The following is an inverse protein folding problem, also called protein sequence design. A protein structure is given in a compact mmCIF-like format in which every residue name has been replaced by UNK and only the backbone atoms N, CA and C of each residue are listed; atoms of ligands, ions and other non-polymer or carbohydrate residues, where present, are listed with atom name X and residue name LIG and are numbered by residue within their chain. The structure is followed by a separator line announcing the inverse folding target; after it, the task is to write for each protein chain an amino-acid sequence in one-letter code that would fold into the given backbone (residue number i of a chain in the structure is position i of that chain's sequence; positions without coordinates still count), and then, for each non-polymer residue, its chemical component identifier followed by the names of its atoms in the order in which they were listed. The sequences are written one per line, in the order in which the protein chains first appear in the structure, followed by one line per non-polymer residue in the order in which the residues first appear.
data_IF_757775705302
#
_entry.id   IF_757775705302
#
_cell.length_a   1.000
_cell.length_b   1.000
_cell.length_c   1.000
_cell.angle_alpha   90.00
_cell.angle_beta   90.00
_cell.angle_gamma   90.00
#
_symmetry.space_group_name_H-M   'P 1'
#
loop_
_entity.id
_entity.type
_entity.pdbx_description
1 polymer ?
#
# COMPACT_ATOMS: atom_id res chain seq x y z
N UNK A 1 10.48 -30.55 17.04
CA UNK A 1 10.52 -29.57 17.14
C UNK A 1 11.32 -28.88 18.24
N UNK A 2 12.50 -27.91 18.28
CA UNK A 2 13.51 -27.44 19.21
C UNK A 2 12.29 -26.63 20.10
N UNK A 3 12.19 -26.83 21.13
CA UNK A 3 11.34 -25.51 22.15
C UNK A 3 11.36 -24.58 22.12
N UNK A 4 10.54 -23.30 21.84
CA UNK A 4 10.16 -22.45 22.20
C UNK A 4 10.77 -21.80 23.34
N UNK A 5 11.79 -20.71 22.38
CA UNK A 5 12.42 -20.19 24.20
C UNK A 5 11.50 -19.24 24.86
N UNK A 6 11.96 -19.41 26.53
CA UNK A 6 10.30 -19.27 27.38
C UNK A 6 11.03 -17.44 27.18
N UNK A 7 9.73 -16.82 27.40
CA UNK A 7 9.60 -14.98 27.29
C UNK A 7 9.37 -14.52 25.96
N UNK A 8 9.46 -15.16 24.78
CA UNK A 8 9.44 -15.16 23.42
C UNK A 8 7.82 -13.84 23.39
N UNK A 9 7.33 -14.76 24.06
CA UNK A 9 5.67 -14.12 23.82
C UNK A 9 5.85 -13.00 25.13
N UNK A 10 5.20 -11.97 25.04
CA UNK A 10 4.72 -11.51 26.05
C UNK A 10 3.20 -10.54 25.49
N UNK A 11 2.27 -10.55 26.54
CA UNK A 11 0.98 -10.02 26.32
C UNK A 11 0.73 -8.67 27.89
N UNK A 12 0.67 -7.34 27.36
CA UNK A 12 0.14 -6.52 28.15
C UNK A 12 -1.16 -5.92 28.02
N UNK A 13 -2.26 -5.43 28.97
CA UNK A 13 -3.41 -5.78 29.03
C UNK A 13 -4.27 -4.39 29.19
N UNK A 14 -3.50 -3.13 29.87
CA UNK A 14 -3.58 -2.35 30.10
C UNK A 14 -2.99 -0.44 28.94
N UNK A 15 -4.18 0.19 28.77
CA UNK A 15 -4.20 1.76 27.72
C UNK A 15 -2.08 2.56 28.53
N UNK A 16 -2.36 1.78 29.23
CA UNK A 16 -1.31 2.87 30.31
C UNK A 16 0.16 1.76 30.10
N UNK A 17 -0.10 0.45 29.89
CA UNK A 17 1.15 -0.33 29.62
C UNK A 17 1.51 0.04 27.70
N UNK A 18 0.76 0.06 27.10
CA UNK A 18 0.76 0.52 25.84
C UNK A 18 1.36 1.60 25.71
N UNK A 19 1.19 2.73 26.49
CA UNK A 19 1.82 4.14 26.59
C UNK A 19 3.64 3.45 27.11
N UNK A 20 3.34 3.25 27.80
CA UNK A 20 4.77 3.03 28.71
C UNK A 20 5.69 2.04 27.31
N UNK A 21 4.84 1.20 26.60
CA UNK A 21 5.76 0.51 25.76
C UNK A 21 6.27 1.56 24.32
N UNK A 22 5.76 3.03 24.19
CA UNK A 22 6.07 3.77 23.19
C UNK A 22 6.94 4.70 23.10
N UNK A 23 7.84 4.67 24.66
CA UNK A 23 8.71 5.06 25.20
C UNK A 23 10.38 3.94 25.21
N UNK A 24 9.72 2.83 25.09
CA UNK A 24 10.52 1.81 24.84
C UNK A 24 11.46 1.61 24.06
N UNK A 25 12.33 2.72 22.94
CA UNK A 25 12.82 2.65 22.15
C UNK A 25 14.09 1.49 22.11
N UNK A 26 14.91 1.45 22.88
CA UNK A 26 16.06 0.76 23.65
C UNK A 26 15.84 -0.68 23.62
N UNK A 27 14.28 -1.02 23.30
CA UNK A 27 14.08 -2.71 23.84
C UNK A 27 12.97 -3.40 22.63
N UNK A 28 12.53 -2.01 21.92
CA UNK A 28 11.12 -2.30 21.31
C UNK A 28 12.06 -1.95 19.71
N UNK A 29 12.14 -2.77 18.49
CA UNK A 29 12.63 -2.20 17.11
C UNK A 29 11.55 -2.10 16.20
N UNK A 30 10.29 -2.29 16.78
CA UNK A 30 9.33 -2.32 15.71
C UNK A 30 7.80 -2.23 16.22
N UNK A 31 6.81 -1.18 16.34
CA UNK A 31 5.81 -1.35 16.50
C UNK A 31 4.75 -1.49 15.47
N UNK A 32 3.86 -2.61 15.31
CA UNK A 32 2.63 -2.77 14.24
C UNK A 32 1.28 -2.60 15.12
N UNK A 33 0.86 -1.08 14.89
CA UNK A 33 -0.74 -0.59 15.41
C UNK A 33 -2.04 -1.60 14.71
N UNK A 34 -2.42 -2.21 15.30
CA UNK A 34 -4.22 -2.54 14.78
C UNK A 34 -5.41 -2.10 15.54
N UNK A 35 -5.92 -1.22 14.63
CA UNK A 35 -7.29 -0.46 14.68
C UNK A 35 -7.23 0.33 14.20
N UNK A 36 -8.28 1.30 14.81
CA UNK A 36 -9.02 2.49 13.89
C UNK A 36 -8.00 3.88 13.85
N UNK A 37 -7.72 4.16 13.06
CA UNK A 37 -7.29 5.76 12.69
C UNK A 37 -6.55 6.58 13.25
N UNK A 38 -7.05 6.93 14.62
CA UNK A 38 -7.25 7.43 16.05
C UNK A 38 -5.76 6.80 16.30
N UNK A 39 -6.15 5.60 16.55
CA UNK A 39 -4.65 4.60 17.25
C UNK A 39 -3.92 5.22 16.37
N UNK A 40 -3.51 4.42 15.63
CA UNK A 40 -2.76 4.39 14.11
C UNK A 40 -1.88 5.80 14.67
N UNK A 41 -2.59 6.80 14.59
CA UNK A 41 -2.28 8.25 14.58
C UNK A 41 -1.37 9.05 15.89
N UNK A 42 -2.46 8.00 16.90
CA UNK A 42 -1.76 8.72 18.42
C UNK A 42 -0.32 7.56 18.26
N UNK A 43 -0.35 6.29 18.19
CA UNK A 43 1.18 5.67 18.15
C UNK A 43 2.33 6.46 17.32
N UNK A 44 1.93 6.86 16.09
CA UNK A 44 2.83 7.24 15.34
C UNK A 44 3.44 8.77 16.26
N UNK A 45 2.75 9.20 16.53
CA UNK A 45 2.65 10.99 17.06
C UNK A 45 3.45 10.79 18.07
N UNK A 46 3.45 9.58 19.25
CA UNK A 46 3.77 9.25 20.77
C UNK A 46 5.31 8.72 20.92
N UNK A 47 5.82 8.20 19.73
CA UNK A 47 7.01 7.18 20.21
C UNK A 47 8.07 7.84 18.89
N UNK A 48 9.17 7.28 19.17
CA UNK A 48 10.63 6.92 18.49
C UNK A 48 11.05 6.01 17.67
N UNK A 49 10.15 4.91 18.10
CA UNK A 49 10.14 3.58 17.68
C UNK A 49 9.55 3.41 16.07
N UNK A 50 9.95 2.62 15.07
CA UNK A 50 9.62 2.87 13.52
C UNK A 50 8.20 2.07 13.87
N UNK A 51 7.00 2.84 13.19
CA UNK A 51 5.73 2.34 13.16
C UNK A 51 5.61 1.64 11.38
N UNK A 52 5.04 0.34 11.75
CA UNK A 52 4.42 0.29 10.14
C UNK A 52 3.54 0.02 10.77
N UNK A 53 2.09 0.81 9.50
CA UNK A 53 0.71 1.14 9.15
C UNK A 53 0.49 1.84 8.85
N UNK A 54 -0.81 1.50 8.61
CA UNK A 54 -1.80 2.81 7.76
C UNK A 54 -2.86 3.14 8.53
N UNK A 55 -3.01 4.30 8.20
CA UNK A 55 -4.23 4.91 9.26
C UNK A 55 -5.41 4.70 8.11
N UNK A 56 -5.52 4.69 7.02
CA UNK A 56 -7.04 5.16 6.11
C UNK A 56 -6.35 4.24 4.82
N UNK A 57 -7.82 4.01 4.38
CA UNK A 57 -7.60 2.94 3.27
C UNK A 57 -8.28 3.67 1.75
N UNK A 58 -7.68 4.80 1.45
CA UNK A 58 -7.85 5.62 0.44
C UNK A 58 -7.36 5.30 -0.78
N UNK A 59 -8.19 4.32 -1.53
CA UNK A 59 -7.66 3.82 -3.21
C UNK A 59 -8.37 4.23 -4.27
N UNK A 60 -7.67 4.33 -5.56
CA UNK A 60 -8.18 5.19 -6.55
C UNK A 60 -8.06 4.24 -7.65
N UNK A 61 -8.87 4.48 -8.20
CA UNK A 61 -8.90 3.45 -10.19
C UNK A 61 -8.74 4.77 -11.10
N UNK A 62 -8.33 4.46 -11.93
CA UNK A 62 -7.98 5.54 -13.24
C UNK A 62 -8.87 5.02 -14.37
N UNK A 63 -9.62 5.58 -14.80
CA UNK A 63 -10.34 4.98 -15.84
C UNK A 63 -10.04 6.14 -17.27
N UNK A 64 -9.09 5.27 -18.43
CA UNK A 64 -8.60 5.96 -19.33
C UNK A 64 -9.45 6.21 -20.38
N UNK A 65 -8.92 7.22 -20.63
CA UNK A 65 -9.30 7.32 -22.12
C UNK A 65 -9.57 5.75 -23.54
N UNK A 66 -8.85 5.27 -23.25
CA UNK A 66 -8.38 3.63 -24.03
C UNK A 66 -8.95 2.52 -23.32
N UNK A 67 -10.25 2.92 -22.45
CA UNK A 67 -9.94 1.27 -21.22
C UNK A 67 -11.41 0.35 -21.57
N UNK A 68 -11.10 -0.36 -21.79
CA UNK A 68 -12.02 -1.59 -22.32
C UNK A 68 -13.17 -1.30 -21.23
N UNK A 69 -14.35 -0.99 -21.00
CA UNK A 69 -15.73 -0.68 -20.88
C UNK A 69 -15.87 -2.04 -19.80
N UNK A 70 -16.01 -3.06 -20.41
CA UNK A 70 -16.19 -4.68 -19.51
C UNK A 70 -15.02 -5.24 -18.43
N UNK A 71 -13.61 -4.68 -18.63
CA UNK A 71 -12.77 -4.48 -17.60
C UNK A 71 -12.98 -3.63 -16.73
N UNK A 72 -13.52 -2.40 -17.17
CA UNK A 72 -13.63 -1.75 -16.38
C UNK A 72 -14.53 -1.59 -15.37
N UNK A 73 -15.83 -2.27 -15.89
CA UNK A 73 -17.03 -2.67 -14.87
C UNK A 73 -16.72 -3.71 -14.19
N UNK A 74 -16.39 -4.83 -13.81
CA UNK A 74 -15.49 -6.42 -13.81
C UNK A 74 -14.34 -5.71 -12.43
N UNK A 75 -13.42 -5.00 -12.97
CA UNK A 75 -12.23 -4.37 -12.10
C UNK A 75 -13.09 -3.71 -10.89
N UNK A 76 -14.04 -2.64 -11.40
CA UNK A 76 -14.42 -1.65 -9.94
C UNK A 76 -15.81 -2.41 -9.77
N UNK A 77 -16.23 -3.05 -9.99
CA UNK A 77 -17.40 -4.06 -8.99
C UNK A 77 -16.94 -4.77 -7.73
N UNK A 78 -15.75 -5.49 -8.35
CA UNK A 78 -15.01 -6.25 -7.47
C UNK A 78 -14.00 -5.41 -6.18
N UNK A 79 -13.60 -4.11 -7.40
CA UNK A 79 -12.86 -3.70 -6.23
C UNK A 79 -13.67 -2.85 -4.83
N UNK A 80 -15.10 -2.67 -5.16
CA UNK A 80 -15.91 -1.96 -4.46
C UNK A 80 -16.58 -3.15 -3.33
N UNK A 81 -17.13 -3.84 -4.04
CA UNK A 81 -18.08 -4.92 -3.41
C UNK A 81 -17.43 -5.99 -2.63
N UNK A 82 -16.28 -7.03 -3.29
CA UNK A 82 -15.94 -7.69 -3.44
C UNK A 82 -15.85 -8.30 -1.00
N UNK A 83 -15.43 -6.99 -0.56
CA UNK A 83 -15.11 -6.58 0.86
C UNK A 83 -15.09 -4.89 0.86
N UNK A 84 -16.32 -4.36 1.12
CA UNK A 84 -16.28 -2.79 0.85
C UNK A 84 -15.43 -2.29 1.97
N UNK A 85 -15.49 -2.70 3.33
CA UNK A 85 -14.68 -2.34 4.50
C UNK A 85 -13.27 -2.83 4.67
N UNK A 86 -12.51 -3.18 3.28
CA UNK A 86 -11.15 -3.40 3.29
C UNK A 86 -10.47 -2.40 3.25
N UNK A 87 -9.48 -1.91 3.79
CA UNK A 87 -8.10 -1.04 3.70
C UNK A 87 -7.97 -0.92 2.07
N UNK A 88 -8.07 -1.82 1.34
CA UNK A 88 -7.98 -1.95 -0.17
C UNK A 88 -9.25 -1.82 -1.26
N UNK A 89 -10.22 -1.70 -0.69
CA UNK A 89 -11.63 -0.73 -1.27
C UNK A 89 -11.15 0.15 -2.02
N UNK A 90 -11.39 0.06 -3.51
CA UNK A 90 -11.75 1.55 -3.89
C UNK A 90 -12.99 2.48 -3.49
N UNK A 91 -12.42 3.47 -3.11
CA UNK A 91 -13.15 4.71 -2.37
C UNK A 91 -13.37 5.99 -3.52
N UNK A 92 -12.69 5.96 -4.56
CA UNK A 92 -12.08 6.75 -5.74
C UNK A 92 -12.16 6.51 -6.87
N UNK A 93 -12.96 6.78 -7.93
CA UNK A 93 -13.03 6.24 -9.51
C UNK A 93 -12.45 8.15 -10.30
N UNK A 94 -11.36 7.75 -11.12
CA UNK A 94 -11.52 9.01 -11.84
C UNK A 94 -11.70 8.60 -13.19
N UNK A 95 -12.49 9.31 -13.90
CA UNK A 95 -12.39 9.30 -15.13
C UNK A 95 -11.99 10.25 -16.19
N UNK A 96 -11.60 9.25 -17.28
CA UNK A 96 -10.73 10.40 -18.51
C UNK A 96 -12.36 11.43 -19.10
N UNK A 97 -12.41 12.25 -19.61
CA UNK A 97 -13.21 13.11 -20.32
C UNK A 97 -13.71 12.34 -21.27
N UNK A 98 -12.48 11.87 -22.30
CA UNK A 98 -12.73 11.19 -23.56
C UNK A 98 -13.20 9.64 -23.42
N UNK A 99 -13.23 9.16 -22.30
CA UNK A 99 -13.95 7.87 -22.19
C UNK A 99 -15.10 7.72 -22.43
N UNK A 100 -15.64 6.97 -23.87
CA UNK A 100 -17.28 7.05 -24.37
C UNK A 100 -18.01 6.39 -23.19
N UNK A 101 -17.69 5.88 -22.95
CA UNK A 101 -18.80 4.84 -21.90
C UNK A 101 -19.19 5.30 -20.72
N UNK A 102 -18.45 6.78 -20.31
CA UNK A 102 -18.95 7.36 -19.32
C UNK A 102 -20.34 6.35 -18.49
N UNK A 103 -21.51 6.85 -19.03
CA UNK A 103 -22.71 6.61 -18.92
C UNK A 103 -23.05 4.87 -18.00
N UNK A 104 -22.96 4.89 -19.12
CA UNK A 104 -22.51 3.32 -18.96
C UNK A 104 -22.05 2.87 -18.01
N UNK A 105 -20.89 2.69 -17.78
CA UNK A 105 -20.19 2.39 -16.51
C UNK A 105 -20.63 2.54 -15.51
N UNK A 106 -20.69 4.55 -15.38
CA UNK A 106 -21.88 4.75 -13.73
C UNK A 106 -23.08 3.90 -13.78
N UNK A 107 -23.72 3.85 -14.54
CA UNK A 107 -24.59 2.39 -14.56
C UNK A 107 -24.39 1.74 -13.84
N UNK A 108 -23.77 0.69 -14.63
CA UNK A 108 -23.33 -0.63 -14.48
C UNK A 108 -22.68 -0.54 -12.45
N UNK A 109 -21.96 0.84 -12.23
CA UNK A 109 -22.01 0.54 -10.79
C UNK A 109 -23.08 0.86 -9.83
N UNK A 110 -24.21 1.67 -10.29
CA UNK A 110 -25.32 1.29 -9.60
C UNK A 110 -26.33 0.37 -9.81
N UNK A 111 -25.90 -0.11 -10.79
CA UNK A 111 -26.51 -1.62 -11.05
C UNK A 111 -26.21 -2.82 -10.01
N UNK A 112 -24.88 -2.47 -9.53
CA UNK A 112 -24.33 -3.44 -8.81
C UNK A 112 -24.38 -2.57 -7.05
N UNK A 113 -25.55 -2.49 -7.07
CA UNK A 113 -25.71 -1.17 -5.39
C UNK A 113 -25.00 -0.74 -4.91
N UNK A 114 -24.00 0.13 -5.86
CA UNK A 114 -22.89 0.90 -5.31
C UNK A 114 -23.31 2.62 -5.42
N UNK A 115 -23.73 3.08 -4.18
CA UNK A 115 -23.72 4.55 -4.07
C UNK A 115 -22.43 5.38 -4.70
N UNK A 116 -22.87 6.22 -6.03
CA UNK A 116 -22.15 7.53 -6.49
C UNK A 116 -22.39 8.84 -5.55
N UNK A 117 -21.39 9.25 -5.66
CA UNK A 117 -20.98 10.65 -5.32
C UNK A 117 -19.96 11.24 -6.23
N UNK A 118 -20.46 12.31 -7.10
CA UNK A 118 -19.92 13.06 -7.95
C UNK A 118 -19.38 14.24 -7.18
N UNK A 119 -19.48 14.68 -5.85
CA UNK A 119 -19.43 16.25 -4.95
C UNK A 119 -18.98 15.36 -3.88
N UNK A 120 -18.05 15.05 -3.21
CA UNK A 120 -17.69 14.52 -1.90
C UNK A 120 -17.48 15.55 -0.85
N UNK A 121 -17.57 15.62 -0.32
CA UNK A 121 -17.47 16.82 1.23
C UNK A 121 -15.60 16.70 1.42
N UNK A 122 -15.17 15.44 1.29
CA UNK A 122 -13.73 15.69 0.96
C UNK A 122 -13.44 14.15 0.29
N UNK A 123 -12.19 14.46 -0.48
CA UNK A 123 -11.68 13.30 -1.58
C UNK A 123 -10.71 12.31 -0.47
N UNK A 124 -10.21 12.79 0.77
CA UNK A 124 -9.88 12.26 2.16
C UNK A 124 -10.78 10.99 2.27
N UNK A 125 -11.79 10.33 2.45
CA UNK A 125 -12.92 9.81 3.09
C UNK A 125 -12.55 8.77 2.30
N UNK A 126 -12.81 7.53 3.57
CA UNK A 126 -12.72 6.44 3.31
C UNK A 126 -14.24 5.69 4.17
N UNK A 127 -15.12 5.39 2.96
CA UNK A 127 -16.49 4.81 3.36
C UNK A 127 -16.84 3.77 3.59
N UNK A 128 -15.51 3.38 3.85
CA UNK A 128 -16.04 1.65 4.52
C UNK A 128 -17.28 0.77 3.95
N UNK A 129 -18.07 1.32 2.98
CA UNK A 129 -18.88 0.55 2.65
C UNK A 129 -19.57 0.52 0.50
N UNK A 130 -20.72 0.43 0.14
CA UNK A 130 -20.85 0.26 -1.47
C UNK A 130 -20.75 1.86 -1.33
N UNK A 131 -19.70 2.80 -1.26
CA UNK A 131 -20.21 4.30 -1.68
C UNK A 131 -18.70 4.56 -2.33
N UNK A 132 -18.77 5.13 -3.35
CA UNK A 132 -17.87 5.75 -4.40
C UNK A 132 -18.13 6.69 -4.42
N UNK A 133 -16.70 7.36 -4.53
CA UNK A 133 -16.45 9.18 -5.06
C UNK A 133 -16.52 8.50 -6.59
N UNK A 134 -16.68 10.01 -7.10
CA UNK A 134 -16.37 9.77 -8.61
C UNK A 134 -15.79 11.44 -9.57
N UNK A 135 -15.07 11.72 -9.97
CA UNK A 135 -14.74 12.67 -10.68
C UNK A 135 -14.03 12.65 -12.42
N UNK A 136 -14.78 13.64 -13.06
CA UNK A 136 -13.94 13.38 -14.04
C UNK A 136 -12.92 14.19 -14.62
N UNK A 137 -11.39 13.95 -15.08
CA UNK A 137 -10.26 14.32 -15.51
C UNK A 137 -9.98 14.69 -16.71
N UNK A 138 -9.26 15.46 -17.03
CA UNK A 138 -9.15 15.94 -18.64
C UNK A 138 -7.35 15.55 -19.37
N UNK A 139 -7.11 15.00 -18.26
CA UNK A 139 -5.59 14.08 -18.62
C UNK A 139 -5.41 13.17 -17.38
N UNK A 140 -4.42 11.88 -17.57
CA UNK A 140 -3.95 11.34 -17.09
C UNK A 140 -2.84 11.73 -16.22
N UNK A 141 -2.28 12.79 -16.34
CA UNK A 141 -1.28 14.18 -15.17
C UNK A 141 -2.08 14.54 -14.25
N UNK A 142 -3.73 15.01 -14.51
CA UNK A 142 -4.38 15.34 -13.40
C UNK A 142 -5.00 14.25 -12.73
N UNK A 143 -4.89 13.01 -13.48
CA UNK A 143 -5.59 12.02 -12.51
C UNK A 143 -4.25 11.60 -11.61
N UNK A 144 -3.15 11.40 -12.08
CA UNK A 144 -1.89 11.08 -10.92
C UNK A 144 -1.72 12.33 -9.55
N UNK A 145 -2.04 13.52 -10.17
CA UNK A 145 -1.72 14.48 -9.35
C UNK A 145 -3.02 14.11 -7.88
N UNK A 146 -4.29 14.18 -8.30
CA UNK A 146 -5.51 13.96 -7.96
C UNK A 146 -5.12 12.38 -7.06
N UNK A 147 -4.61 11.82 -7.64
CA UNK A 147 -4.01 9.89 -6.73
C UNK A 147 -3.15 10.17 -5.74
N UNK A 148 -1.89 11.32 -6.05
CA UNK A 148 -1.17 11.69 -4.96
C UNK A 148 -1.39 12.52 -3.80
N UNK A 149 -2.40 13.50 -4.27
CA UNK A 149 -2.67 14.09 -3.43
C UNK A 149 -3.59 13.86 -2.26
N UNK A 150 -4.74 13.07 -2.78
CA UNK A 150 -6.18 12.35 -1.80
C UNK A 150 -5.64 11.01 -1.03
N UNK A 151 -4.83 10.15 -2.15
CA UNK A 151 -4.67 8.60 -2.11
C UNK A 151 -3.76 8.72 -0.62
N UNK A 152 -4.51 7.42 0.35
CA UNK A 152 -3.19 6.56 1.59
C UNK A 152 -2.40 6.38 1.32
N UNK A 153 -1.59 6.54 0.31
CA UNK A 153 -0.72 5.88 -0.58
C UNK A 153 -0.63 4.07 -0.15
N UNK A 154 -2.00 3.17 -0.32
CA UNK A 154 -1.74 2.25 -0.11
C UNK A 154 -2.14 1.63 -1.74
N UNK A 155 -2.83 1.49 -2.61
CA UNK A 155 -3.21 1.00 -3.82
C UNK A 155 -3.94 1.69 -4.56
N UNK A 156 -3.55 1.57 -6.10
CA UNK A 156 -3.93 2.59 -7.02
C UNK A 156 -4.20 1.43 -8.30
N UNK A 157 -4.57 2.02 -9.25
CA UNK A 157 -5.12 1.27 -9.91
C UNK A 157 -5.48 1.84 -11.84
N UNK A 158 -4.83 2.31 -12.64
CA UNK A 158 -5.59 2.36 -14.05
C UNK A 158 -5.65 0.68 -15.05
N UNK A 159 -7.07 1.27 -15.37
CA UNK A 159 -7.57 0.89 -16.60
C UNK A 159 -7.62 1.22 -17.63
N UNK A 160 -6.48 0.64 -18.54
CA UNK A 160 -6.21 1.36 -20.09
C UNK A 160 -6.18 0.39 -20.70
N UNK A 161 -6.29 0.38 -22.38
CA UNK A 161 -5.23 -0.19 -23.20
C UNK A 161 -4.01 0.44 -24.05
N UNK A 162 -3.98 1.27 -23.29
CA UNK A 162 -2.66 2.17 -23.90
C UNK A 162 -1.66 1.45 -22.89
N UNK A 163 -0.54 0.47 -23.42
CA UNK A 163 0.29 0.69 -22.06
C UNK A 163 1.16 1.76 -22.20
N UNK A 164 1.73 3.30 -22.70
CA UNK A 164 2.65 4.03 -22.52
C UNK A 164 1.80 4.72 -21.32
N UNK A 165 0.75 5.09 -21.09
CA UNK A 165 -0.34 5.55 -20.36
C UNK A 165 -0.25 4.79 -18.84
N UNK A 166 -0.12 3.45 -19.13
CA UNK A 166 -0.38 2.30 -17.91
C UNK A 166 1.22 2.26 -17.35
N UNK A 167 2.54 2.40 -17.92
CA UNK A 167 3.94 2.71 -17.55
C UNK A 167 4.21 3.73 -16.93
N UNK A 168 3.67 5.08 -17.65
CA UNK A 168 3.82 6.50 -16.89
C UNK A 168 2.76 6.74 -15.85
N UNK A 169 1.59 6.22 -15.46
CA UNK A 169 0.97 5.98 -14.16
C UNK A 169 1.37 5.31 -13.18
N UNK A 170 2.05 3.97 -13.88
CA UNK A 170 3.19 3.00 -12.66
C UNK A 170 3.87 3.36 -11.99
N UNK A 171 5.01 4.60 -12.96
CA UNK A 171 5.86 5.14 -12.26
C UNK A 171 5.56 6.49 -11.13
N UNK A 172 4.42 7.20 -11.77
CA UNK A 172 4.34 8.26 -11.49
C UNK A 172 3.46 8.91 -10.27
N UNK A 173 2.76 7.49 -9.74
CA UNK A 173 1.90 7.44 -8.59
C UNK A 173 2.90 6.85 -7.59
N UNK A 174 3.18 7.56 -6.28
CA UNK A 174 3.59 7.43 -5.37
C UNK A 174 2.63 6.17 -4.21
N UNK A 175 2.06 5.02 -4.65
CA UNK A 175 1.32 4.31 -3.30
C UNK A 175 2.53 3.05 -3.09
N UNK A 176 1.85 1.82 -2.54
CA UNK A 176 2.57 0.63 -1.98
C UNK A 176 2.57 -0.35 -2.96
N UNK A 177 1.04 -0.10 -3.59
CA UNK A 177 0.60 -1.11 -5.02
C UNK A 177 0.46 0.01 -6.31
N UNK A 178 0.79 -0.51 -7.08
CA UNK A 178 0.24 0.14 -8.29
C UNK A 178 0.21 -0.21 -9.72
N UNK A 179 -1.21 -0.75 -9.87
CA UNK A 179 -1.57 -1.58 -10.99
C UNK A 179 -1.94 -1.26 -12.13
N UNK A 180 -2.15 -2.46 -13.09
CA UNK A 180 -2.80 -1.85 -14.22
C UNK A 180 -3.84 -2.90 -14.56
N UNK A 181 -4.86 -2.92 -15.29
CA UNK A 181 -6.27 -3.31 -15.06
C UNK A 181 -6.29 -4.25 -14.10
N UNK A 182 -6.13 -4.07 -12.75
CA UNK A 182 -6.09 -5.22 -11.73
C UNK A 182 -6.49 -4.25 -10.66
N UNK A 183 -7.89 -5.01 -9.97
CA UNK A 183 -8.37 -4.89 -8.83
C UNK A 183 -7.41 -4.44 -7.66
N UNK A 184 -7.65 -3.50 -7.26
CA UNK A 184 -7.12 -3.02 -5.32
C UNK A 184 -7.33 -3.83 -4.89
N UNK A 185 -8.59 -4.89 -4.64
CA UNK A 185 -8.16 -6.27 -4.12
C UNK A 185 -7.21 -7.14 -3.83
N UNK A 186 -6.80 -7.41 -5.01
CA UNK A 186 -5.41 -7.74 -4.58
C UNK A 186 -4.02 -7.18 -3.77
N UNK A 187 -4.05 -5.81 -3.29
CA UNK A 187 -3.46 -5.95 -1.83
C UNK A 187 -2.90 -6.54 -0.93
N UNK A 188 -2.63 -7.92 -0.94
CA UNK A 188 -2.93 -8.57 0.02
C UNK A 188 -1.60 -9.71 0.16
N UNK A 189 -1.01 -10.08 1.17
CA UNK A 189 0.52 -10.77 0.97
C UNK A 189 0.06 -12.52 0.53
N UNK A 190 -0.77 -12.53 1.07
CA UNK A 190 -1.18 -14.05 0.48
C UNK A 190 -1.25 -14.39 -1.21
N UNK A 191 -2.19 -12.80 -1.77
CA UNK A 191 -2.44 -12.94 -3.38
C UNK A 191 -0.95 -12.97 -3.87
N UNK A 192 0.07 -12.10 -3.19
CA UNK A 192 1.22 -11.60 -3.70
C UNK A 192 2.08 -12.76 -3.33
N UNK A 193 2.15 -13.81 -2.68
CA UNK A 193 2.65 -14.73 -2.73
C UNK A 193 3.97 -14.73 -1.63
N UNK A 194 3.85 -13.76 -1.06
CA UNK A 194 4.09 -13.39 0.66
C UNK A 194 4.33 -14.45 1.53
N UNK A 195 2.78 -15.22 1.39
CA UNK A 195 2.30 -15.59 2.68
C UNK A 195 1.38 -15.25 3.66
N UNK A 196 1.44 -15.26 4.54
CA UNK A 196 0.81 -14.56 5.46
C UNK A 196 1.33 -13.28 6.15
N UNK A 197 0.83 -12.19 6.21
CA UNK A 197 0.61 -10.65 6.33
C UNK A 197 0.72 -10.44 7.78
N UNK A 198 1.17 -9.76 8.73
CA UNK A 198 1.00 -8.87 10.05
C UNK A 198 0.31 -7.63 9.58
N UNK A 199 0.39 -7.32 8.78
CA UNK A 199 -0.36 -5.69 8.51
C UNK A 199 0.17 -5.45 6.90
N UNK A 200 -0.06 -3.78 6.71
CA UNK A 200 0.09 -3.67 5.55
C UNK A 200 0.84 -2.29 5.36
N UNK A 201 1.59 -1.69 5.17
CA UNK A 201 2.09 -0.35 5.48
C UNK A 201 2.06 0.27 3.87
N UNK A 202 1.93 1.98 4.63
CA UNK A 202 1.52 2.60 3.61
C UNK A 202 2.63 3.45 3.45
N UNK A 203 3.56 3.44 4.39
CA UNK A 203 4.94 4.93 4.79
C UNK A 203 5.77 4.50 3.76
N UNK A 204 6.71 5.22 3.80
CA UNK A 204 8.41 5.38 2.97
C UNK A 204 8.98 4.64 3.98
N UNK A 205 8.79 3.71 5.11
CA UNK A 205 9.57 3.17 6.08
C UNK A 205 9.62 1.42 5.44
N UNK A 206 10.51 0.69 5.44
CA UNK A 206 10.75 -0.51 5.39
C UNK A 206 9.62 -1.32 6.66
N UNK A 207 9.16 -2.31 6.01
CA UNK A 207 8.92 -2.86 4.77
C UNK A 207 7.74 -1.53 4.52
N UNK A 208 7.33 -1.78 2.82
CA UNK A 208 6.25 -1.12 2.43
C UNK A 208 5.05 -1.92 1.69
N UNK A 209 3.94 -1.67 1.39
CA UNK A 209 3.10 -2.68 1.43
C UNK A 209 2.39 -3.84 1.89
N UNK A 210 2.12 -4.98 1.81
CA UNK A 210 1.95 -5.84 2.72
C UNK A 210 3.01 -6.50 3.42
N UNK A 211 3.55 -6.87 4.65
CA UNK A 211 4.48 -7.14 5.66
C UNK A 211 3.90 -8.37 6.20
N UNK A 212 5.08 -9.17 5.25
CA UNK A 212 5.22 -10.68 5.11
C UNK A 212 6.56 -11.36 6.32
N UNK A 213 6.74 -12.38 6.53
CA UNK A 213 8.05 -12.25 7.08
C UNK A 213 9.35 -12.02 6.71
N UNK A 214 9.77 -11.60 5.24
CA UNK A 214 10.61 -11.08 5.20
C UNK A 214 10.87 -9.23 5.48
N UNK A 215 9.27 -8.79 5.74
CA UNK A 215 9.08 -7.60 6.10
C UNK A 215 9.44 -7.11 7.81
N UNK A 216 9.45 -8.36 8.43
CA UNK A 216 9.66 -8.40 9.96
C UNK A 216 11.10 -8.90 10.37
N UNK A 217 12.06 -9.38 9.25
CA UNK A 217 13.40 -9.33 9.92
C UNK A 217 14.36 -8.25 8.98
N UNK A 218 15.59 -8.29 9.86
CA UNK A 218 16.50 -7.08 8.89
C UNK A 218 18.09 -8.16 8.84
N UNK A 219 18.47 -7.43 8.41
CA UNK A 219 19.83 -8.45 7.88
C UNK A 219 21.09 -8.23 8.77
N UNK A 220 21.81 -9.23 8.77
CA UNK A 220 23.18 -9.39 9.52
C UNK A 220 24.39 -9.66 8.56
N UNK A 221 25.60 -8.92 8.33
CA UNK A 221 26.55 -9.42 7.87
C UNK A 221 27.59 -10.24 8.33
N UNK A 222 27.79 -11.34 8.08
CA UNK A 222 28.75 -12.14 8.65
C UNK A 222 29.95 -12.23 7.60
N UNK A 223 31.26 -11.68 8.03
CA UNK A 223 32.23 -11.91 7.32
C UNK A 223 33.38 -12.67 7.83
N UNK A 224 33.98 -13.38 7.29
CA UNK A 224 34.85 -14.45 7.65
C UNK A 224 36.07 -14.07 6.86
N UNK A 225 37.47 -14.53 7.07
CA UNK A 225 38.41 -14.68 6.47
C UNK A 225 39.95 -14.96 7.67
N UNK A 226 40.88 -14.95 6.86
CA UNK A 226 41.78 -15.46 7.56
C UNK A 226 43.13 -14.46 7.17
N UNK A 227 42.88 -13.25 8.00
CA UNK A 227 43.76 -11.99 8.44
C UNK A 227 43.96 -11.44 7.31
N UNK A 228 42.58 -10.83 6.27
CA UNK A 228 42.45 -10.32 5.41
C UNK A 228 42.21 -8.79 5.98
N UNK A 229 43.01 -7.63 5.59
CA UNK A 229 42.89 -6.62 5.97
C UNK A 229 42.68 -5.60 4.97
N UNK A 230 41.69 -4.11 5.02
CA UNK A 230 41.66 -3.44 3.70
C UNK A 230 42.77 -2.72 3.73
N UNK A 231 43.82 -2.26 3.93
CA UNK A 231 45.03 -2.13 3.31
C UNK A 231 45.32 -2.39 2.01
N UNK A 232 45.68 -3.79 1.89
CA UNK A 232 46.01 -4.59 1.15
C UNK A 232 45.41 -4.31 -0.50
N UNK A 233 43.68 -4.39 -0.42
CA UNK A 233 42.95 -3.81 -1.42
C UNK A 233 43.15 -2.20 -1.74
N UNK A 234 43.34 -1.55 -0.72
CA UNK A 234 43.59 -0.43 -1.22
C UNK A 234 44.80 0.27 -1.50
N UNK A 235 45.96 -0.57 -1.35
CA UNK A 235 47.49 -0.78 -2.27
C UNK A 235 47.36 -1.50 -3.16
N UNK A 236 46.28 -2.47 -3.75
CA UNK A 236 46.86 -2.59 -4.46
C UNK A 236 46.89 -4.13 -5.09
N UNK A 237 47.34 -4.62 -3.73
CA UNK A 237 48.02 -6.02 -3.50
C UNK A 237 47.22 -6.99 -3.50
N UNK A 238 45.82 -6.92 -3.23
CA UNK A 238 44.41 -7.77 -3.26
C UNK A 238 43.54 -6.88 -3.90
N UNK A 239 42.91 -7.84 -4.60
CA UNK A 239 41.54 -6.86 -5.79
C UNK A 239 40.06 -7.69 -5.01
N UNK A 240 39.34 -7.10 -4.79
CA UNK A 240 37.81 -7.60 -4.73
C UNK A 240 37.05 -8.15 -6.23
N UNK A 241 36.79 -9.79 -6.16
CA UNK A 241 36.29 -10.35 -7.23
C UNK A 241 34.81 -10.14 -6.87
N UNK A 242 34.44 -8.83 -7.65
CA UNK A 242 32.80 -8.48 -7.52
C UNK A 242 32.47 -8.99 -8.90
N UNK A 243 31.55 -9.42 -9.03
CA UNK A 243 30.90 -10.01 -10.06
C UNK A 243 29.90 -8.88 -10.78
N UNK A 244 29.92 -8.20 -11.66
CA UNK A 244 28.76 -7.33 -11.99
C UNK A 244 27.27 -8.03 -12.33
N UNK A 245 26.03 -7.83 -11.65
CA UNK A 245 25.01 -7.96 -11.78
C UNK A 245 24.30 -7.84 -13.48
#
# INVERSE_FOLDING_TARGET
IKEFPKNVLAQVFSRDDVKNMLEMDSYIDLIIPRGGNSLVKFVKENTKIPVLGHADGICHIFVDESADLEKAKRIIVDAKTQYPSACNSVETILIHKEFMYETELLKALEDADIELIATPESWHKEYSDKILSYKIVHSLEEAIEHINTYSSGHTESIITEDEMNAKIFMNAVDSAGVYHNVSTRFADGFRYGFGAEVGISTAKTHARGPVGLEGLTIYKYNLEGNGDIVKDYVEGVKKFNHKDL
#
